data_IF_810812702364
#
_entry.id   IF_810812702364
#
_cell.length_a   1.000
_cell.length_b   1.000
_cell.length_c   1.000
_cell.angle_alpha   90.00
_cell.angle_beta   90.00
_cell.angle_gamma   90.00
#
_symmetry.space_group_name_H-M   'P 1'
#
loop_
_entity.id
_entity.type
_entity.pdbx_description
1 polymer ?
#
# COMPACT_ATOMS: atom_id res chain seq x y z
N UNK A 1 -7.44 13.49 -1.77
CA UNK A 1 -6.99 12.05 -2.01
C UNK A 1 -5.31 12.23 -2.03
N UNK A 2 -4.66 11.13 -1.51
CA UNK A 2 -3.49 11.06 -1.09
C UNK A 2 -2.74 9.77 -1.83
N UNK A 3 -1.94 9.68 -2.64
CA UNK A 3 -0.79 8.38 -2.71
C UNK A 3 -0.49 7.75 -1.47
N UNK A 4 -1.06 6.03 -1.45
CA UNK A 4 -0.87 5.78 -0.15
C UNK A 4 -0.08 4.76 -0.43
N UNK A 5 1.74 4.19 -0.18
CA UNK A 5 2.08 3.70 -0.27
C UNK A 5 2.19 2.29 0.78
N UNK A 6 2.43 1.57 0.12
CA UNK A 6 2.50 -0.34 1.09
C UNK A 6 2.74 -0.35 2.88
N UNK A 7 4.08 0.90 2.91
CA UNK A 7 4.22 1.07 4.05
C UNK A 7 3.03 1.17 5.39
N UNK A 8 2.35 2.39 4.61
CA UNK A 8 1.12 3.16 5.41
C UNK A 8 -0.21 2.17 5.80
N UNK A 9 -0.04 1.79 4.89
CA UNK A 9 -1.30 0.20 4.38
C UNK A 9 -0.86 -0.94 5.42
N UNK A 10 0.05 -1.20 5.29
CA UNK A 10 0.66 -2.60 6.03
C UNK A 10 0.43 -1.73 7.79
N UNK A 11 0.90 -0.64 8.01
CA UNK A 11 1.18 -0.28 9.55
C UNK A 11 -0.91 -0.44 10.05
N UNK A 12 -1.21 0.45 9.21
CA UNK A 12 -2.83 0.51 9.66
C UNK A 12 -3.44 -0.74 9.91
N UNK A 13 -3.44 -1.61 9.00
CA UNK A 13 -3.61 -3.36 8.57
C UNK A 13 -3.32 -4.03 9.96
N UNK A 14 -2.11 -4.02 9.99
CA UNK A 14 -1.15 -4.38 11.27
C UNK A 14 -1.58 -4.42 12.88
N UNK A 15 -1.98 -3.33 12.60
CA UNK A 15 -2.14 -2.02 13.71
C UNK A 15 -0.89 -1.46 14.89
N UNK A 16 -0.24 -1.47 13.88
CA UNK A 16 1.45 -1.21 13.81
C UNK A 16 1.59 0.47 15.42
N UNK A 17 1.81 0.44 15.86
CA UNK A 17 2.03 1.46 17.03
C UNK A 17 1.89 3.20 16.23
N UNK A 18 0.60 3.69 16.50
CA UNK A 18 0.50 5.02 16.00
C UNK A 18 -0.53 4.90 15.17
N UNK A 19 -1.29 3.32 14.46
CA UNK A 19 -2.23 3.18 13.50
C UNK A 19 -2.95 4.02 13.60
N UNK A 20 -3.48 4.54 14.16
CA UNK A 20 -4.98 5.51 14.46
C UNK A 20 -4.67 6.43 13.86
N UNK A 21 -3.39 7.46 13.84
CA UNK A 21 -3.21 8.25 13.59
C UNK A 21 -3.03 8.35 11.42
N UNK A 22 -2.92 6.91 11.38
CA UNK A 22 -3.14 6.45 9.72
C UNK A 22 -4.84 6.53 9.01
N UNK A 23 -5.77 6.78 10.05
CA UNK A 23 -7.02 6.55 9.80
C UNK A 23 -7.61 7.81 8.75
N UNK A 24 -7.07 8.90 8.69
CA UNK A 24 -7.10 9.78 8.22
C UNK A 24 -6.86 9.87 6.46
N UNK A 25 -5.34 9.11 6.76
CA UNK A 25 -4.64 9.16 5.03
C UNK A 25 -5.17 7.96 4.58
N UNK A 26 -6.15 6.80 5.18
CA UNK A 26 -6.44 5.83 4.39
C UNK A 26 -7.84 5.96 4.23
N UNK A 27 -8.84 6.50 4.57
CA UNK A 27 -10.03 6.75 4.65
C UNK A 27 -10.86 7.50 2.84
N UNK A 28 -9.65 8.21 2.25
CA UNK A 28 -9.88 9.00 0.88
C UNK A 28 -8.58 8.43 0.02
N UNK A 29 -8.07 7.51 -0.01
CA UNK A 29 -7.02 7.67 -0.33
C UNK A 29 -6.63 6.82 -2.28
N UNK A 30 -5.78 6.90 -2.92
CA UNK A 30 -5.56 6.02 -4.71
C UNK A 30 -4.41 5.18 -4.24
N UNK A 31 -3.94 4.15 -4.51
CA UNK A 31 -2.63 3.02 -4.92
C UNK A 31 -2.65 1.91 -6.37
N UNK A 32 -1.45 2.03 -6.51
CA UNK A 32 -1.46 0.64 -7.24
C UNK A 32 -1.95 -0.61 -6.89
N UNK A 33 -2.42 -1.50 -7.89
CA UNK A 33 -3.68 -2.77 -7.27
C UNK A 33 -2.37 -3.67 -6.66
N UNK A 34 -0.83 -3.14 -6.83
CA UNK A 34 0.18 -4.18 -6.20
C UNK A 34 -0.29 -3.82 -4.78
N UNK A 35 -0.20 -2.84 -4.04
CA UNK A 35 -0.05 -2.91 -3.11
C UNK A 35 -1.15 -3.93 -2.05
N UNK A 36 -2.19 -4.34 -2.53
CA UNK A 36 -2.88 -5.35 -2.05
C UNK A 36 -1.66 -6.59 -2.24
N UNK A 37 -1.24 -7.15 -2.92
CA UNK A 37 -0.25 -7.87 -3.02
C UNK A 37 1.00 -7.86 -1.77
N UNK A 38 1.60 -6.81 -1.47
CA UNK A 38 2.39 -6.37 -0.38
C UNK A 38 1.88 -6.13 1.21
N UNK A 39 0.44 -5.98 1.06
CA UNK A 39 0.09 -5.68 2.45
C UNK A 39 -0.31 -7.53 2.99
N UNK A 40 -0.82 -8.22 2.01
CA UNK A 40 -1.08 -9.66 1.75
C UNK A 40 0.35 -10.39 1.90
N UNK A 41 0.99 -10.19 1.53
CA UNK A 41 2.99 -10.70 2.07
C UNK A 41 3.41 -10.39 3.19
N UNK A 42 2.54 -9.12 3.82
CA UNK A 42 3.22 -8.52 5.14
C UNK A 42 2.37 -9.05 6.43
N UNK A 43 0.63 -9.28 6.16
CA UNK A 43 0.09 -10.36 7.12
C UNK A 43 1.12 -12.14 7.04
N UNK A 44 0.98 -12.34 6.13
CA UNK A 44 1.69 -13.74 5.55
C UNK A 44 3.42 -13.82 6.53
N UNK A 45 4.04 -12.98 6.58
CA UNK A 45 5.00 -12.54 7.14
C UNK A 45 5.24 -12.68 8.15
N UNK A 46 3.91 -11.88 8.89
CA UNK A 46 3.66 -11.98 10.37
C UNK A 46 3.05 -13.28 10.94
N UNK A 47 2.57 -13.58 10.23
CA UNK A 47 1.82 -15.40 10.50
C UNK A 47 3.09 -16.02 10.40
N UNK A 48 4.03 -16.00 9.81
CA UNK A 48 5.10 -16.55 9.48
C UNK A 48 6.14 -16.84 10.72
N UNK A 49 6.08 -15.60 11.11
CA UNK A 49 6.84 -15.40 12.75
C UNK A 49 6.07 -15.29 13.85
N UNK A 50 5.00 -16.19 13.67
CA UNK A 50 4.69 -16.20 14.78
C UNK A 50 3.75 -15.24 15.60
N UNK A 51 3.66 -14.01 14.89
CA UNK A 51 3.30 -12.44 15.43
C UNK A 51 1.64 -12.44 15.43
N UNK A 52 1.12 -13.36 14.19
CA UNK A 52 -0.72 -13.32 14.19
C UNK A 52 -0.75 -14.72 13.89
N UNK A 53 -1.91 -15.05 14.58
CA UNK A 53 -2.35 -16.48 14.32
C UNK A 53 -2.90 -16.94 13.02
N UNK A 54 -2.98 -17.92 12.02
CA UNK A 54 -3.59 -18.07 11.57
C UNK A 54 -5.33 -17.28 11.09
N UNK A 55 -5.86 -17.75 12.15
CA UNK A 55 -7.33 -17.13 11.79
C UNK A 55 -7.23 -15.48 12.10
N UNK A 56 -6.50 -15.04 12.50
CA UNK A 56 -5.99 -13.59 12.73
C UNK A 56 -5.37 -12.89 11.86
N UNK A 57 -4.86 -13.58 10.78
CA UNK A 57 -4.36 -13.44 9.25
C UNK A 57 -5.31 -13.21 8.36
N UNK A 58 -6.14 -14.21 8.35
CA UNK A 58 -7.73 -14.53 7.56
C UNK A 58 -8.53 -13.18 7.64
N UNK A 59 -8.68 -12.50 9.22
CA UNK A 59 -9.60 -11.27 9.28
C UNK A 59 -8.92 -10.65 8.73
N UNK A 60 -6.92 -10.41 8.85
CA UNK A 60 -6.75 -8.98 8.60
C UNK A 60 -7.16 -9.00 7.03
N UNK A 61 -6.98 -9.72 6.56
CA UNK A 61 -6.99 -9.65 4.67
C UNK A 61 -8.16 -9.69 4.21
N UNK A 62 -9.96 -9.91 5.41
CA UNK A 62 -10.92 -9.62 5.28
C UNK A 62 -11.17 -7.84 5.43
N UNK A 63 -10.48 -7.25 6.15
CA UNK A 63 -10.40 -5.65 6.72
C UNK A 63 -9.61 -5.07 5.72
N UNK A 64 -8.34 -5.46 5.03
CA UNK A 64 -8.02 -5.50 4.13
C UNK A 64 -8.79 -4.89 2.24
N UNK A 65 -9.45 -5.86 2.44
CA UNK A 65 -10.13 -6.35 1.05
C UNK A 65 -11.52 -5.61 1.01
N UNK A 66 -12.09 -5.31 2.52
CA UNK A 66 -13.54 -4.30 2.86
C UNK A 66 -12.79 -3.03 2.70
N UNK A 67 -11.64 -2.37 2.74
CA UNK A 67 -11.47 -1.13 2.42
C UNK A 67 -10.96 -1.04 1.14
N UNK A 68 -10.61 -1.91 -0.10
CA UNK A 68 -10.42 -1.83 -1.16
C UNK A 68 -11.38 -1.38 -2.29
N UNK A 69 -11.46 -0.44 -2.93
CA UNK A 69 -12.77 0.12 -4.10
C UNK A 69 -13.75 1.16 -2.96
N UNK A 70 -13.69 1.08 -1.61
CA UNK A 70 -14.36 2.07 -0.80
C UNK A 70 -13.87 3.27 -0.32
N UNK A 71 -12.83 2.86 0.32
CA UNK A 71 -11.43 3.89 1.13
C UNK A 71 -10.37 3.67 0.32
N UNK A 72 -9.93 2.77 -0.03
CA UNK A 72 -8.42 2.87 -0.89
C UNK A 72 -9.12 2.95 -2.83
N UNK A 73 -8.54 3.49 -3.26
CA UNK A 73 -9.40 3.15 -5.14
C UNK A 73 -7.93 2.68 -5.68
N UNK A 74 -7.92 1.76 -6.41
CA UNK A 74 -6.83 1.08 -7.03
C UNK A 74 -6.86 1.62 -8.07
N UNK A 75 -5.77 2.21 -9.14
CA UNK A 75 -5.33 1.90 -9.92
C UNK A 75 -4.67 0.88 -10.70
N UNK A 76 -4.47 0.75 -12.17
CA UNK A 76 -4.15 -0.68 -12.64
C UNK A 76 -2.30 -0.39 -12.45
N UNK A 77 -1.67 -0.99 -12.08
CA UNK A 77 0.13 -0.78 -11.89
C UNK A 77 0.73 -0.91 -13.60
N UNK A 78 0.13 -1.29 -14.73
CA UNK A 78 0.59 -1.52 -15.83
C UNK A 78 0.78 -0.46 -16.64
N UNK A 79 -0.08 0.91 -16.17
CA UNK A 79 -0.04 1.72 -16.30
C UNK A 79 1.06 2.88 -16.39
N UNK A 80 1.75 2.51 -15.19
CA UNK A 80 2.82 3.54 -14.42
C UNK A 80 4.11 2.74 -14.89
N UNK A 81 4.24 1.65 -15.33
CA UNK A 81 5.82 0.70 -15.63
C UNK A 81 6.61 1.33 -16.58
N UNK A 82 6.49 1.74 -17.48
CA UNK A 82 7.28 2.28 -18.23
C UNK A 82 7.83 4.02 -17.18
N UNK A 83 7.10 4.46 -16.87
CA UNK A 83 7.22 5.89 -16.14
C UNK A 83 8.38 5.14 -14.53
N UNK A 84 7.49 4.18 -14.46
CA UNK A 84 7.99 3.64 -12.42
C UNK A 84 9.82 3.39 -13.22
N UNK A 85 9.91 2.79 -14.18
CA UNK A 85 11.12 2.38 -14.60
C UNK A 85 12.07 3.37 -14.88
N UNK A 86 11.64 4.65 -16.20
CA UNK A 86 12.76 5.47 -15.66
C UNK A 86 12.92 5.94 -14.17
N UNK A 87 11.90 6.08 -13.57
CA UNK A 87 12.34 6.92 -12.10
C UNK A 87 13.08 5.88 -11.25
N UNK A 88 13.37 4.53 -11.42
CA UNK A 88 13.81 3.30 -10.92
C UNK A 88 15.15 4.07 -11.12
N UNK A 89 15.75 3.97 -12.35
CA UNK A 89 17.05 3.93 -12.97
C UNK A 89 17.41 5.75 -12.75
N UNK A 90 17.03 6.41 -12.58
CA UNK A 90 17.33 7.72 -12.74
C UNK A 90 17.63 8.08 -11.48
N UNK A 91 16.95 7.78 -10.06
CA UNK A 91 16.73 7.89 -8.72
C UNK A 91 17.71 6.77 -7.97
N UNK A 92 17.75 5.72 -8.84
CA UNK A 92 18.19 4.06 -7.73
C UNK A 92 17.11 3.49 -6.46
N UNK A 93 15.96 3.71 -7.10
CA UNK A 93 14.69 3.38 -6.12
C UNK A 93 14.46 2.28 -6.46
N UNK A 94 13.83 0.85 -6.03
CA UNK A 94 13.73 -0.38 -6.44
C UNK A 94 11.63 -0.04 -7.18
N UNK A 95 11.87 -0.78 -8.26
CA UNK A 95 10.59 -0.46 -8.96
C UNK A 95 8.99 -0.78 -8.59
N UNK A 96 9.28 -1.07 -7.43
CA UNK A 96 7.75 -1.09 -5.99
C UNK A 96 7.75 0.48 -5.98
N UNK A 97 8.80 0.96 -5.47
CA UNK A 97 8.54 2.39 -4.83
C UNK A 97 8.27 3.38 -6.00
N UNK A 98 8.75 3.25 -6.92
CA UNK A 98 8.65 3.87 -8.24
C UNK A 98 7.42 3.49 -8.75
N UNK A 99 6.78 2.58 -8.67
CA UNK A 99 5.47 2.67 -8.84
C UNK A 99 4.56 3.64 -8.16
N UNK A 100 4.45 3.81 -7.29
CA UNK A 100 3.85 4.78 -6.53
C UNK A 100 4.48 6.12 -6.63
N UNK A 101 5.54 6.45 -6.95
CA UNK A 101 5.86 7.84 -6.93
C UNK A 101 5.07 8.63 -8.81
N UNK A 102 5.32 7.21 -9.81
CA UNK A 102 4.94 7.40 -10.99
C UNK A 102 3.06 7.77 -10.98
N UNK A 103 2.88 7.20 -10.21
CA UNK A 103 1.32 7.38 -9.50
C UNK A 103 1.03 8.73 -8.95
N UNK A 104 1.60 8.94 -8.02
CA UNK A 104 1.55 10.29 -7.16
C UNK A 104 1.63 11.15 -8.22
N UNK A 105 3.11 11.43 -9.60
CA UNK A 105 3.19 12.31 -10.68
C UNK A 105 2.34 12.34 -11.30
N UNK A 106 1.45 10.97 -11.82
CA UNK A 106 0.41 11.13 -13.09
C UNK A 106 -0.86 11.73 -12.47
N UNK A 107 -1.13 11.88 -10.97
CA UNK A 107 -2.72 12.20 -10.83
C UNK A 107 -2.62 13.41 -9.88
N UNK A 108 -1.11 14.10 -9.97
CA UNK A 108 -1.01 15.58 -8.98
C UNK A 108 -0.96 15.35 -7.46
N UNK A 109 -1.21 14.23 -6.30
CA UNK A 109 -1.52 13.82 -5.86
C UNK A 109 -0.21 13.53 -5.14
N UNK A 110 -0.07 14.33 -3.71
CA UNK A 110 1.23 13.67 -3.08
C UNK A 110 1.49 12.25 -2.18
N UNK A 111 2.24 12.29 -2.46
CA UNK A 111 2.49 10.48 -1.54
C UNK A 111 2.65 10.72 -0.07
N UNK A 112 2.36 9.92 0.60
CA UNK A 112 2.29 9.21 1.95
C UNK A 112 3.00 7.73 2.58
N UNK A 113 3.50 8.12 3.24
CA UNK A 113 4.72 7.01 3.76
C UNK A 113 4.49 6.86 5.29
N UNK A 114 3.99 5.68 6.13
CA UNK A 114 3.99 5.43 7.19
C UNK A 114 5.87 5.30 7.97
#
# INVERSE_FOLDING_TARGET
MIVIDTSALTAFILKEPGWQSLITYVTNSISIDHIVKEVMNAIWKAQVKGIVSREYAFKLRDILMSLIGKNVVLEPEEKYVDRAFMIAIDNKLPIYDSLHIALAMSKGLPPFNA
#
